data_IF_940060749591
#
_entry.id   IF_940060749591
#
_cell.length_a   1.000
_cell.length_b   1.000
_cell.length_c   1.000
_cell.angle_alpha   90.00
_cell.angle_beta   90.00
_cell.angle_gamma   90.00
#
_symmetry.space_group_name_H-M   'P 1'
#
loop_
_entity.id
_entity.type
_entity.pdbx_description
1 polymer ?
#
# COMPACT_ATOMS: atom_id res chain seq x y z
N UNK A 1 5.33 8.36 -8.58
CA UNK A 1 6.26 6.83 -7.60
C UNK A 1 6.33 5.88 -8.30
N UNK A 2 6.92 5.24 -8.69
CA UNK A 2 6.90 3.77 -9.46
C UNK A 2 6.11 3.17 -8.94
N UNK A 3 5.22 2.21 -9.37
CA UNK A 3 4.44 0.83 -8.93
C UNK A 3 4.87 0.15 -7.95
N UNK A 4 5.84 -0.15 -8.18
CA UNK A 4 7.04 -1.44 -7.60
C UNK A 4 6.63 -0.78 -5.92
N UNK A 5 7.26 0.13 -5.54
CA UNK A 5 7.36 0.78 -4.39
C UNK A 5 5.95 1.29 -3.78
N UNK A 6 5.58 1.86 -4.57
CA UNK A 6 3.90 2.45 -4.51
C UNK A 6 3.13 1.08 -3.68
N UNK A 7 3.15 -0.48 -4.68
CA UNK A 7 2.72 -1.26 -4.22
C UNK A 7 3.53 -2.38 -2.64
N UNK A 8 5.03 -1.83 -2.69
CA UNK A 8 5.42 -1.98 -1.09
C UNK A 8 4.75 -1.39 0.01
N UNK A 9 4.56 -0.37 -0.21
CA UNK A 9 3.51 0.43 0.81
C UNK A 9 2.44 0.17 1.15
N UNK A 10 2.01 0.26 0.14
CA UNK A 10 0.16 -0.58 -0.15
C UNK A 10 0.32 -2.08 0.96
N UNK A 11 0.90 -2.98 0.22
CA UNK A 11 1.04 -3.95 1.36
C UNK A 11 1.47 -3.97 2.54
N UNK A 12 2.42 -3.15 3.38
CA UNK A 12 2.16 -3.00 4.53
C UNK A 12 1.29 -2.17 4.93
N UNK A 13 0.67 -1.36 4.00
CA UNK A 13 -0.48 -0.84 5.06
C UNK A 13 -1.97 -1.83 4.63
N UNK A 14 -1.69 -2.80 3.84
CA UNK A 14 -3.17 -3.71 4.00
C UNK A 14 -2.68 -5.12 5.05
N UNK A 15 -1.49 -5.09 5.37
CA UNK A 15 -1.21 -6.07 6.52
C UNK A 15 -0.54 -7.42 5.58
N UNK A 16 -0.58 -7.40 4.79
CA UNK A 16 0.42 -8.39 4.38
C UNK A 16 1.73 -8.49 4.02
N UNK A 17 2.39 -7.18 4.39
CA UNK A 17 3.72 -7.12 4.35
C UNK A 17 4.02 -6.36 6.18
N UNK A 18 5.71 -7.13 6.42
CA UNK A 18 6.22 -6.80 7.63
C UNK A 18 6.32 -5.13 7.54
N UNK A 19 5.85 -4.42 8.99
CA UNK A 19 6.79 -2.91 8.92
C UNK A 19 7.80 -2.70 8.31
N UNK A 20 8.09 -1.61 7.80
CA UNK A 20 9.32 -1.49 7.21
C UNK A 20 9.28 -1.93 5.73
N UNK A 21 8.81 -2.37 4.82
CA UNK A 21 8.35 -3.19 3.56
C UNK A 21 8.75 -1.98 2.39
N UNK A 22 8.00 -1.00 2.72
CA UNK A 22 7.99 0.37 1.59
C UNK A 22 9.19 1.21 1.86
N UNK A 23 9.50 1.34 3.57
CA UNK A 23 10.57 2.14 4.05
C UNK A 23 11.99 1.73 3.97
N UNK A 24 12.16 0.44 3.63
CA UNK A 24 13.62 0.12 3.56
C UNK A 24 14.22 0.11 2.42
N UNK A 25 15.18 0.96 2.00
CA UNK A 25 16.06 1.12 0.70
C UNK A 25 16.55 -0.81 0.62
N UNK A 26 16.78 -0.66 -0.81
CA UNK A 26 16.63 -2.27 -1.13
C UNK A 26 18.40 -2.45 -1.08
N UNK A 27 18.85 -1.63 -1.09
CA UNK A 27 20.62 -1.54 -0.60
C UNK A 27 21.19 -2.08 0.88
N UNK A 28 20.11 -1.40 1.61
CA UNK A 28 20.45 -1.77 3.18
C UNK A 28 20.35 -3.47 3.83
N UNK A 29 21.26 -3.95 4.39
CA UNK A 29 21.42 -5.26 5.13
C UNK A 29 19.92 -5.36 5.86
N UNK A 30 19.55 -4.52 6.51
CA UNK A 30 17.91 -4.28 6.76
C UNK A 30 17.16 -4.98 5.78
N UNK A 31 16.81 -4.81 4.70
CA UNK A 31 16.24 -5.70 3.78
C UNK A 31 16.28 -6.98 3.50
N UNK A 32 17.68 -7.35 3.74
CA UNK A 32 17.48 -9.26 3.68
C UNK A 32 17.11 -9.42 5.12
N UNK A 33 17.52 -8.41 6.40
CA UNK A 33 17.02 -9.08 7.34
C UNK A 33 15.61 -9.02 7.76
N UNK A 34 14.48 -8.23 6.43
CA UNK A 34 13.08 -8.31 6.63
C UNK A 34 12.99 -9.58 6.02
N UNK A 35 13.60 -9.72 4.87
CA UNK A 35 13.08 -10.83 3.94
C UNK A 35 13.09 -12.12 5.21
N UNK A 36 14.39 -12.30 5.71
CA UNK A 36 14.12 -13.57 6.25
C UNK A 36 13.49 -13.55 8.04
N UNK A 37 12.78 -12.91 8.48
CA UNK A 37 11.47 -11.97 9.20
C UNK A 37 10.31 -12.61 8.38
N UNK A 38 10.15 -11.91 7.66
CA UNK A 38 8.64 -12.52 6.76
C UNK A 38 8.98 -13.98 6.82
N UNK A 39 10.11 -14.77 6.02
CA UNK A 39 9.91 -16.32 6.15
C UNK A 39 9.24 -16.84 7.09
N UNK A 40 9.62 -16.03 8.31
CA UNK A 40 9.51 -16.61 9.77
C UNK A 40 8.16 -16.22 10.02
N UNK A 41 7.77 -15.23 9.71
CA UNK A 41 6.13 -14.70 10.36
C UNK A 41 5.10 -15.85 9.67
N UNK A 42 5.49 -16.03 7.65
CA UNK A 42 5.03 -16.94 6.92
C UNK A 42 4.09 -18.14 7.79
N UNK A 43 5.33 -18.90 8.46
CA UNK A 43 5.86 -20.34 8.83
C UNK A 43 4.53 -20.00 10.30
N UNK A 44 5.04 -19.04 10.74
CA UNK A 44 4.00 -18.72 11.99
C UNK A 44 2.26 -18.88 11.70
N UNK A 45 2.20 -17.92 10.70
CA UNK A 45 0.86 -17.66 10.40
C UNK A 45 0.23 -19.40 9.78
N UNK A 46 1.29 -20.19 8.58
CA UNK A 46 0.40 -21.10 8.89
C UNK A 46 0.47 -22.16 9.71
N UNK A 47 0.99 -22.16 10.80
CA UNK A 47 0.69 -22.67 12.51
C UNK A 47 -0.69 -22.58 12.79
N UNK A 48 -0.59 -21.22 12.56
CA UNK A 48 -1.58 -20.65 13.27
C UNK A 48 -3.28 -20.88 12.58
N UNK A 49 -3.09 -21.07 11.01
CA UNK A 49 -4.33 -21.03 10.18
C UNK A 49 -4.81 -20.21 9.77
N UNK A 50 -3.57 -18.56 9.57
CA UNK A 50 -4.30 -17.50 9.52
C UNK A 50 -4.19 -17.05 7.91
N UNK A 51 -4.98 -17.10 7.39
CA UNK A 51 -5.38 -16.94 5.39
C UNK A 51 -5.58 -15.33 5.23
N UNK A 52 -4.58 -15.13 4.04
CA UNK A 52 -4.66 -13.77 3.13
C UNK A 52 -6.08 -13.12 3.70
N UNK A 53 -6.95 -13.90 3.31
CA UNK A 53 -8.26 -13.57 3.36
C UNK A 53 -8.93 -12.76 4.97
N UNK A 54 -8.46 -13.23 5.76
CA UNK A 54 -8.42 -12.93 6.91
C UNK A 54 -7.95 -11.75 7.68
N UNK A 55 -6.73 -11.47 6.55
CA UNK A 55 -6.42 -10.27 7.07
C UNK A 55 -6.70 -9.15 6.01
N UNK A 56 -7.12 -9.26 4.68
CA UNK A 56 -7.69 -8.72 3.86
C UNK A 56 -9.23 -8.54 3.44
N UNK A 57 -9.55 -7.10 4.47
CA UNK A 57 -11.41 -6.77 4.73
C UNK A 57 -11.40 -5.58 4.02
N UNK A 58 -12.73 -5.14 4.23
CA UNK A 58 -12.94 -3.79 4.16
C UNK A 58 -11.87 -2.63 4.60
N UNK A 59 -11.59 -2.97 5.89
CA UNK A 59 -10.77 -2.39 7.14
C UNK A 59 -9.30 -1.88 6.15
N UNK A 60 -8.84 -3.07 5.92
CA UNK A 60 -7.31 -3.07 5.13
C UNK A 60 -7.44 -2.40 4.06
N UNK A 61 -8.13 -2.48 2.95
CA UNK A 61 -8.45 -1.74 1.72
C UNK A 61 -8.52 -0.68 2.44
N UNK A 62 -9.20 -0.04 2.81
CA UNK A 62 -9.64 1.38 3.19
C UNK A 62 -8.19 2.17 3.71
N UNK A 63 -7.39 1.76 4.82
CA UNK A 63 -6.36 2.08 4.85
C UNK A 63 -5.30 1.50 4.09
N UNK A 64 -5.38 0.55 2.95
CA UNK A 64 -4.13 1.13 1.65
C UNK A 64 -4.59 2.25 1.54
N UNK A 65 -5.88 2.08 0.87
CA UNK A 65 -6.44 3.57 0.05
C UNK A 65 -6.12 4.45 0.75
N UNK A 66 -6.34 5.11 1.81
CA UNK A 66 -6.00 6.19 2.52
C UNK A 66 -4.04 6.45 2.28
N UNK A 67 -3.55 5.36 2.53
CA UNK A 67 -1.92 4.99 2.24
C UNK A 67 -1.88 6.03 0.89
N UNK A 68 -2.54 4.95 -0.10
CA UNK A 68 -2.05 5.57 -1.45
C UNK A 68 -2.74 7.09 -1.80
N UNK A 69 -3.65 7.55 -1.34
CA UNK A 69 -4.09 9.10 -1.86
C UNK A 69 -2.57 9.79 -0.55
N UNK A 70 -2.42 9.67 0.56
CA UNK A 70 -1.44 10.51 0.90
C UNK A 70 0.04 10.09 0.53
N UNK A 71 0.19 9.50 -0.08
CA UNK A 71 1.70 9.29 -0.31
C UNK A 71 1.45 9.61 -1.96
N UNK A 72 0.54 9.99 -2.84
CA UNK A 72 0.88 10.14 -4.18
C UNK A 72 1.38 8.81 -4.84
N UNK A 73 0.46 7.52 -4.97
CA UNK A 73 1.10 6.53 -5.63
C UNK A 73 0.84 6.88 -6.69
N UNK A 74 1.25 5.38 -7.96
CA UNK A 74 0.74 5.59 -8.78
C UNK A 74 -0.19 5.43 -9.16
N UNK A 75 -0.59 5.30 -10.36
CA UNK A 75 -2.03 5.32 -10.93
C UNK A 75 -2.28 3.97 -11.13
N UNK A 76 -1.30 2.74 -11.51
CA UNK A 76 -1.52 1.54 -11.42
C UNK A 76 -2.44 0.87 -10.11
N UNK A 77 -2.19 1.88 -8.83
CA UNK A 77 -2.28 0.83 -7.34
C UNK A 77 -4.20 0.60 -7.87
N UNK A 78 -4.57 1.69 -8.50
CA UNK A 78 -6.52 1.60 -8.26
C UNK A 78 -6.49 0.12 -9.07
N UNK A 79 -5.79 -0.05 -10.24
CA UNK A 79 -6.24 -1.75 -11.13
C UNK A 79 -6.29 -2.66 -9.48
N UNK A 80 -4.43 -2.49 -9.27
CA UNK A 80 -4.60 -3.39 -8.31
C UNK A 80 -4.84 -3.39 -7.23
N UNK A 81 -4.91 -2.43 -6.34
CA UNK A 81 -6.27 -2.81 -5.03
C UNK A 81 -7.41 -2.77 -5.52
N UNK A 82 -8.31 -2.72 -6.44
CA UNK A 82 -9.63 -3.62 -7.46
C UNK A 82 -9.64 -4.98 -7.22
N UNK A 83 -8.42 -5.52 -8.32
CA UNK A 83 -7.86 -7.05 -8.09
C UNK A 83 -7.93 -7.48 -7.18
N UNK A 84 -7.23 -6.88 -6.15
CA UNK A 84 -7.22 -7.57 -5.00
C UNK A 84 -8.40 -7.69 -3.95
N UNK A 85 -9.40 -6.70 -4.11
CA UNK A 85 -10.63 -6.78 -3.35
C UNK A 85 -11.19 -7.76 -3.79
N UNK A 86 -11.46 -7.67 -5.14
CA UNK A 86 -12.03 -8.30 -6.05
C UNK A 86 -11.86 -10.23 -5.50
N UNK A 87 -10.41 -10.34 -5.10
CA UNK A 87 -9.93 -11.68 -5.34
C UNK A 87 -10.29 -12.05 -2.96
N UNK A 88 -10.32 -11.23 -2.75
CA UNK A 88 -10.78 -11.30 -1.45
C UNK A 88 -12.19 -11.36 -1.10
N UNK A 89 -12.81 -11.30 -2.25
CA UNK A 89 -14.32 -10.83 -2.04
C UNK A 89 -14.67 -9.78 -1.19
N UNK A 90 -13.86 -8.59 -1.22
CA UNK A 90 -14.16 -7.34 -0.44
C UNK A 90 -14.95 -6.53 -1.64
N UNK A 91 -16.23 -6.24 -1.62
CA UNK A 91 -16.96 -4.75 -2.32
C UNK A 91 -16.71 -3.03 -2.33
N UNK A 92 -15.87 -3.33 -3.55
CA UNK A 92 -15.45 -1.78 -3.22
C UNK A 92 -15.40 -1.13 -4.72
N UNK A 93 -16.13 0.14 -5.15
CA UNK A 93 -15.52 0.88 -6.11
C UNK A 93 -15.32 1.82 -6.39
N UNK A 94 -14.84 2.67 -7.88
CA UNK A 94 -14.16 3.59 -7.93
C UNK A 94 -14.23 5.00 -7.32
N UNK A 95 -16.07 4.84 -6.53
CA UNK A 95 -16.64 5.81 -5.68
C UNK A 95 -15.81 6.07 -4.32
N UNK A 96 -15.46 4.71 -3.78
CA UNK A 96 -14.53 5.01 -2.44
C UNK A 96 -13.07 5.45 -2.51
N UNK A 97 -12.64 5.10 -3.77
CA UNK A 97 -11.76 6.07 -4.17
C UNK A 97 -11.68 7.61 -4.21
N UNK A 98 -12.54 8.40 -4.69
CA UNK A 98 -12.74 9.75 -4.44
C UNK A 98 -13.29 10.16 -3.40
N UNK A 99 -13.88 9.09 -2.61
CA UNK A 99 -14.45 9.95 -1.09
C UNK A 99 -13.32 9.59 -0.64
N UNK A 100 -11.93 9.39 -0.33
CA UNK A 100 -11.18 8.52 0.27
C UNK A 100 -9.80 9.42 0.12
N UNK A 101 -10.10 10.01 -1.24
CA UNK A 101 -9.11 11.17 -1.86
C UNK A 101 -9.72 12.55 -1.22
N UNK A 102 -10.80 12.71 -1.33
CA UNK A 102 -11.27 13.78 -0.72
C UNK A 102 -11.05 14.56 1.17
N UNK A 103 -11.25 13.31 1.55
CA UNK A 103 -11.04 13.14 2.95
C UNK A 103 -9.57 13.41 3.39
N UNK A 104 -8.24 12.54 2.61
CA UNK A 104 -7.14 12.25 3.03
C UNK A 104 -5.83 13.45 2.44
N UNK A 105 -5.49 14.21 3.25
CA UNK A 105 -4.51 15.09 3.40
C UNK A 105 -3.44 14.42 1.95
N UNK A 106 -3.00 15.68 1.28
CA UNK A 106 -1.90 14.85 0.49
C UNK A 106 -0.37 15.23 1.11
N UNK A 107 0.23 13.92 1.70
CA UNK A 107 1.89 14.27 2.02
C UNK A 107 2.94 14.23 1.30
N UNK A 108 2.57 13.47 0.27
CA UNK A 108 3.80 13.50 -0.78
C UNK A 108 3.33 14.00 -2.17
N UNK A 109 4.03 15.09 -2.74
CA UNK A 109 4.05 15.44 -4.40
C UNK A 109 4.23 14.40 -5.57
N UNK A 110 4.83 13.52 -5.56
CA UNK A 110 5.13 12.25 -6.23
C UNK A 110 4.93 12.05 -7.50
N UNK A 111 3.64 12.00 -7.32
CA UNK A 111 3.15 11.84 -9.10
C UNK A 111 3.61 13.10 -10.25
N UNK A 112 3.82 12.29 -11.26
CA UNK A 112 4.32 13.39 -12.92
C UNK A 112 3.43 14.16 -13.02
N UNK A 113 1.84 14.31 -12.76
CA UNK A 113 0.92 14.26 -13.44
C UNK A 113 0.65 15.85 -12.47
N UNK A 114 0.78 16.09 -11.23
CA UNK A 114 0.79 16.98 -10.29
C UNK A 114 2.22 17.39 -10.05
N UNK A 115 2.01 18.73 -9.59
CA UNK A 115 3.16 20.00 -9.81
C UNK A 115 2.80 20.56 -8.59
N UNK A 116 3.18 20.67 -7.36
CA UNK A 116 3.32 21.16 -5.91
C UNK A 116 3.79 22.60 -6.64
N UNK A 117 3.40 23.49 -6.20
CA UNK A 117 4.08 24.86 -6.40
C UNK A 117 5.40 24.51 -6.16
N UNK A 118 6.28 24.99 -6.88
CA UNK A 118 8.06 25.15 -6.39
C UNK A 118 8.05 26.93 -6.19
N UNK A 119 9.49 27.47 -5.24
CA UNK A 119 9.42 28.85 -5.34
C UNK A 119 9.83 29.09 -6.66
N UNK A 120 9.81 28.56 -7.94
CA UNK A 120 9.83 28.99 -9.11
C UNK A 120 8.53 29.43 -9.96
N UNK A 121 7.45 28.43 -9.72
CA UNK A 121 6.20 28.36 -9.65
C UNK A 121 5.30 29.34 -9.09
N UNK A 122 5.84 29.68 -8.25
CA UNK A 122 4.66 30.41 -7.24
C UNK A 122 4.94 32.11 -7.32
#
# INVERSE_FOLDING_TARGET
MYTANSMNCLCEAIGIALPGNGTIPAVYSKRLQLAKHAGMAVMEMVRKGITARQIINERSIRNALTCDMALCCSTNTVLHLLAIAYEAGVPIDLKLFNEISAKTPNLCHLCLLYTSPSPRDS
#
